data_IF_382813062546
#
_entry.id   IF_382813062546
#
_cell.length_a   1.000
_cell.length_b   1.000
_cell.length_c   1.000
_cell.angle_alpha   90.00
_cell.angle_beta   90.00
_cell.angle_gamma   90.00
#
_symmetry.space_group_name_H-M   'P 1'
#
loop_
_entity.id
_entity.type
_entity.pdbx_description
1 polymer ?
#
# COMPACT_ATOMS: atom_id res chain seq x y z
N UNK A 1 34.46 12.37 -23.62
CA UNK A 1 33.81 13.88 -24.17
C UNK A 1 32.49 13.76 -25.17
N UNK A 2 31.56 14.71 -24.15
CA UNK A 2 30.35 15.45 -24.77
C UNK A 2 29.04 13.91 -24.92
N UNK A 3 27.85 14.60 -24.45
CA UNK A 3 26.94 15.51 -24.13
C UNK A 3 25.88 15.21 -23.02
N UNK A 4 25.65 15.94 -22.01
CA UNK A 4 24.83 15.77 -21.06
C UNK A 4 23.60 17.04 -21.48
N UNK A 5 22.34 16.83 -21.91
CA UNK A 5 21.15 17.23 -22.30
C UNK A 5 20.32 17.51 -21.07
N UNK A 6 20.37 18.86 -20.39
CA UNK A 6 19.54 19.07 -19.41
C UNK A 6 18.36 19.26 -20.24
N UNK A 7 17.17 18.87 -20.06
CA UNK A 7 15.94 19.78 -20.32
C UNK A 7 14.87 19.72 -18.71
N UNK A 8 15.41 20.94 -18.50
CA UNK A 8 14.17 22.08 -17.67
C UNK A 8 12.63 22.30 -17.64
N UNK A 9 11.89 21.35 -17.75
CA UNK A 9 10.15 21.90 -18.17
C UNK A 9 10.23 22.35 -16.34
N UNK A 10 9.81 23.60 -16.62
CA UNK A 10 9.29 24.39 -15.08
C UNK A 10 7.46 24.65 -15.44
N UNK A 11 7.02 23.72 -14.78
CA UNK A 11 5.63 23.11 -14.72
C UNK A 11 5.25 24.02 -13.26
N UNK A 12 4.71 24.81 -13.24
CA UNK A 12 4.22 25.82 -12.08
C UNK A 12 2.92 25.51 -12.22
N UNK A 13 2.16 24.26 -11.34
CA UNK A 13 0.67 24.47 -11.25
C UNK A 13 0.19 24.90 -9.43
N UNK A 14 -0.57 26.54 -9.57
CA UNK A 14 -0.56 26.86 -8.45
C UNK A 14 -1.89 26.18 -8.34
N UNK A 15 -2.59 25.14 -7.20
CA UNK A 15 -3.76 24.61 -6.56
C UNK A 15 -4.18 25.09 -5.41
N UNK A 16 -5.24 26.37 -5.97
CA UNK A 16 -5.82 26.71 -4.90
C UNK A 16 -6.59 25.79 -3.68
N UNK A 17 -6.31 26.27 -2.46
CA UNK A 17 -6.99 25.79 -1.73
C UNK A 17 -8.56 26.43 -1.26
N UNK A 18 -9.34 24.97 -1.18
CA UNK A 18 -10.72 24.99 -0.97
C UNK A 18 -10.96 24.92 0.30
N UNK A 19 -11.17 25.86 1.26
CA UNK A 19 -11.90 25.55 3.27
C UNK A 19 -12.85 25.02 3.04
N UNK A 20 -13.34 23.45 3.48
CA UNK A 20 -14.73 23.29 3.77
C UNK A 20 -14.92 23.72 5.34
N UNK A 21 -15.94 24.42 5.67
CA UNK A 21 -16.61 24.57 6.75
C UNK A 21 -17.06 23.15 7.28
N UNK A 22 -16.68 23.38 8.74
CA UNK A 22 -17.38 22.10 10.04
C UNK A 22 -18.50 22.48 10.13
N UNK A 23 -19.28 21.48 10.22
CA UNK A 23 -20.36 21.37 10.61
C UNK A 23 -20.29 20.88 12.04
N UNK A 24 -20.73 21.48 13.30
CA UNK A 24 -20.67 20.76 14.83
C UNK A 24 -22.35 20.87 15.00
N UNK A 25 -22.92 19.66 15.40
CA UNK A 25 -24.25 19.80 15.82
C UNK A 25 -24.00 18.53 16.81
N UNK A 26 -24.05 18.79 18.16
CA UNK A 26 -24.94 18.31 19.37
C UNK A 26 -25.16 16.72 19.52
N UNK A 27 -24.58 16.45 20.61
CA UNK A 27 -25.41 15.22 21.94
C UNK A 27 -26.33 14.67 21.46
N UNK A 28 -26.69 13.44 22.08
CA UNK A 28 -27.65 13.14 22.66
C UNK A 28 -27.56 12.01 24.17
N UNK A 29 -28.12 12.30 24.84
CA UNK A 29 -28.47 12.03 26.20
C UNK A 29 -28.43 10.63 26.55
N UNK A 30 -27.75 9.69 27.59
CA UNK A 30 -28.75 9.08 28.40
C UNK A 30 -29.64 7.85 28.03
N UNK A 31 -29.58 6.33 28.47
CA UNK A 31 -29.82 5.48 28.91
C UNK A 31 -28.80 4.72 29.97
N UNK A 32 -29.23 5.14 31.42
CA UNK A 32 -28.59 4.46 32.23
C UNK A 32 -29.17 2.88 32.29
N UNK A 33 -28.41 1.79 31.75
CA UNK A 33 -28.74 0.32 32.71
C UNK A 33 -28.12 0.17 33.75
N UNK A 34 -28.47 0.09 34.61
CA UNK A 34 -27.84 -0.60 36.06
C UNK A 34 -27.74 -1.79 35.75
N UNK A 35 -26.26 -2.08 35.29
CA UNK A 35 -25.29 -3.35 35.44
C UNK A 35 -25.22 -3.55 36.41
N UNK A 36 -25.60 -5.43 37.40
CA UNK A 36 -24.88 -5.81 38.62
C UNK A 36 -23.15 -5.83 38.38
N UNK A 37 -22.71 -5.23 39.28
CA UNK A 37 -21.38 -4.78 39.42
C UNK A 37 -20.41 -6.52 40.27
N UNK A 38 -20.16 -7.33 38.92
CA UNK A 38 -19.29 -8.03 39.15
C UNK A 38 -17.86 -7.34 39.73
N UNK A 39 -17.39 -7.60 41.12
CA UNK A 39 -16.11 -6.94 41.98
C UNK A 39 -14.79 -7.68 40.62
N UNK A 40 -15.24 -6.87 39.10
CA UNK A 40 -13.70 -6.83 38.16
C UNK A 40 -12.56 -6.18 39.06
N UNK A 41 -11.63 -6.98 39.90
CA UNK A 41 -10.46 -6.35 39.61
C UNK A 41 -9.72 -5.62 38.36
N UNK A 42 -10.19 -4.17 39.13
CA UNK A 42 -8.87 -3.74 38.12
C UNK A 42 -8.07 -4.38 37.47
N UNK A 43 -7.87 -4.64 36.76
CA UNK A 43 -6.32 -4.65 35.98
C UNK A 43 -6.11 -3.21 35.35
N UNK A 44 -5.17 -2.97 36.27
CA UNK A 44 -4.62 -1.57 35.76
C UNK A 44 -4.42 -1.80 34.44
N UNK A 45 -4.80 -1.11 33.24
CA UNK A 45 -4.80 -0.78 32.06
C UNK A 45 -3.33 0.31 31.87
N UNK A 46 -2.83 -0.57 31.35
CA UNK A 46 -1.45 -0.01 31.20
C UNK A 46 -1.73 1.35 30.37
N UNK A 47 -1.63 2.83 30.35
CA UNK A 47 -2.33 3.60 29.49
C UNK A 47 -2.20 3.23 28.12
N UNK A 48 -2.78 3.26 27.50
CA UNK A 48 -2.28 3.28 26.04
C UNK A 48 -1.38 4.02 25.50
N UNK A 49 -0.52 4.10 24.76
CA UNK A 49 0.32 5.28 24.03
C UNK A 49 -0.18 5.44 22.87
N UNK A 50 -0.91 6.74 22.76
CA UNK A 50 -1.97 6.98 21.75
C UNK A 50 -0.90 7.58 20.20
N UNK A 51 0.22 8.44 20.85
CA UNK A 51 1.01 8.90 20.18
C UNK A 51 2.02 7.72 19.25
N UNK A 52 2.47 6.37 20.33
CA UNK A 52 3.03 5.49 19.58
C UNK A 52 2.12 5.07 18.51
N UNK A 53 1.22 4.40 18.87
CA UNK A 53 -0.05 4.01 17.72
C UNK A 53 -0.04 4.75 16.62
N UNK A 54 -0.52 5.99 16.84
CA UNK A 54 -0.25 6.72 15.64
C UNK A 54 0.64 6.61 14.70
N UNK A 55 2.46 6.86 14.95
CA UNK A 55 3.48 6.61 14.64
C UNK A 55 3.60 5.24 13.86
N UNK A 56 2.81 4.49 14.31
CA UNK A 56 3.52 2.73 13.94
C UNK A 56 2.33 2.98 12.50
N UNK A 57 1.15 3.37 12.59
CA UNK A 57 0.08 3.57 11.57
C UNK A 57 0.48 3.91 10.68
N UNK A 58 1.31 5.36 10.78
CA UNK A 58 2.00 6.00 9.57
C UNK A 58 2.79 5.33 8.86
N UNK A 59 4.13 4.72 9.69
CA UNK A 59 4.99 4.08 9.27
C UNK A 59 4.47 2.49 8.27
N UNK A 60 3.15 1.62 9.30
CA UNK A 60 2.61 0.57 8.01
C UNK A 60 2.17 1.71 6.90
N UNK A 61 1.06 2.41 6.78
CA UNK A 61 0.38 2.64 5.66
C UNK A 61 1.16 3.42 4.50
N UNK A 62 2.60 4.48 4.91
CA UNK A 62 3.73 4.71 4.41
C UNK A 62 4.27 3.75 3.37
N UNK A 63 4.61 2.32 3.99
CA UNK A 63 5.47 1.31 3.28
C UNK A 63 4.20 0.50 2.32
N UNK A 64 3.19 0.35 3.05
CA UNK A 64 2.07 -0.26 2.11
C UNK A 64 1.96 0.90 0.53
N UNK A 65 1.54 2.21 0.67
CA UNK A 65 1.81 3.06 -0.04
C UNK A 65 2.87 2.66 -1.00
N UNK A 66 3.92 3.12 -0.75
CA UNK A 66 5.26 2.61 -1.25
C UNK A 66 5.60 1.54 -2.45
N UNK A 67 5.38 0.59 -1.89
CA UNK A 67 4.91 -0.76 -2.45
C UNK A 67 3.68 -0.94 -3.17
N UNK A 68 2.89 -0.45 -3.49
CA UNK A 68 1.56 0.06 -4.31
C UNK A 68 2.57 0.66 -5.51
N UNK A 69 2.96 1.51 -5.14
CA UNK A 69 3.68 2.50 -6.26
C UNK A 69 5.08 1.71 -7.19
N UNK A 70 5.68 1.01 -6.10
CA UNK A 70 6.47 0.63 -6.84
C UNK A 70 6.13 -0.76 -7.62
N UNK A 71 4.65 -1.51 -7.20
CA UNK A 71 4.05 -2.37 -7.93
C UNK A 71 3.71 -1.83 -9.37
N UNK A 72 3.04 -0.77 -9.40
CA UNK A 72 2.51 -0.40 -10.39
C UNK A 72 3.66 0.55 -11.30
N UNK A 73 4.79 0.82 -10.89
CA UNK A 73 5.83 1.11 -12.01
C UNK A 73 6.64 -0.18 -12.47
N UNK A 74 6.44 -1.23 -11.97
CA UNK A 74 7.57 -2.44 -12.18
C UNK A 74 5.84 -3.00 -13.52
N UNK A 75 4.60 -2.86 -13.43
CA UNK A 75 3.58 -3.38 -14.16
C UNK A 75 4.11 -2.42 -14.95
N UNK A 76 4.22 -0.88 -14.98
CA UNK A 76 3.52 -0.01 -16.81
C UNK A 76 4.84 -0.66 -17.20
N UNK A 77 6.48 -0.49 -17.04
CA UNK A 77 7.54 -1.23 -16.84
C UNK A 77 7.40 -2.57 -18.33
N UNK A 78 6.95 -3.48 -17.42
CA UNK A 78 6.63 -4.45 -18.28
C UNK A 78 5.67 -4.38 -19.22
N UNK A 79 4.38 -3.73 -19.33
CA UNK A 79 3.51 -3.69 -20.32
C UNK A 79 4.28 -2.99 -21.46
N UNK A 80 5.19 -1.86 -21.02
CA UNK A 80 5.98 -0.66 -21.70
C UNK A 80 6.79 -1.57 -22.71
N UNK A 81 7.25 -2.83 -21.80
CA UNK A 81 8.59 -3.62 -22.76
C UNK A 81 7.37 -4.76 -23.72
N UNK A 82 6.77 -5.24 -23.03
CA UNK A 82 5.99 -6.35 -23.82
C UNK A 82 5.43 -5.59 -25.17
N UNK A 83 4.82 -4.46 -24.97
CA UNK A 83 4.05 -3.49 -26.38
C UNK A 83 5.53 -3.63 -27.14
N UNK A 84 6.80 -3.32 -26.79
CA UNK A 84 7.58 -3.03 -27.58
C UNK A 84 8.15 -4.37 -28.18
N UNK A 85 8.38 -5.83 -27.83
CA UNK A 85 8.31 -6.97 -27.73
C UNK A 85 7.14 -7.37 -28.96
N UNK A 86 6.53 -7.04 -28.99
CA UNK A 86 4.47 -7.82 -29.90
C UNK A 86 5.18 -6.87 -30.85
N UNK A 87 5.26 -5.41 -30.93
CA UNK A 87 5.37 -5.04 -32.21
C UNK A 87 6.60 -5.43 -33.29
N UNK A 88 7.80 -5.27 -32.38
CA UNK A 88 8.85 -6.06 -33.06
C UNK A 88 8.22 -7.59 -33.18
N UNK A 89 7.84 -8.04 -33.32
CA UNK A 89 7.11 -10.00 -33.45
C UNK A 89 7.00 -9.78 -34.61
N UNK A 90 5.66 -8.51 -34.72
CA UNK A 90 4.90 -8.43 -35.83
C UNK A 90 5.78 -7.90 -37.06
N UNK A 91 7.09 -7.40 -37.02
CA UNK A 91 7.31 -7.00 -38.14
C UNK A 91 8.61 -8.31 -39.10
N UNK A 92 8.44 -9.61 -38.19
CA UNK A 92 8.81 -10.50 -38.65
C UNK A 92 8.08 -11.48 -39.86
N UNK A 93 8.39 -11.26 -41.03
CA UNK A 93 7.53 -12.23 -42.27
C UNK A 93 7.58 -13.10 -42.10
N UNK A 94 8.28 -14.05 -41.83
CA UNK A 94 8.23 -15.79 -41.30
C UNK A 94 7.63 -16.32 -40.23
N UNK A 95 6.21 -16.36 -40.93
CA UNK A 95 4.93 -17.20 -39.62
C UNK A 95 5.48 -17.89 -38.41
N UNK A 96 6.68 -18.95 -38.78
CA UNK A 96 6.84 -19.41 -37.30
C UNK A 96 7.56 -18.97 -36.11
N UNK A 97 8.41 -17.78 -37.03
CA UNK A 97 9.67 -16.87 -35.85
C UNK A 97 8.86 -16.03 -35.81
N UNK A 98 7.39 -15.41 -36.14
CA UNK A 98 6.54 -14.37 -35.48
C UNK A 98 5.84 -15.62 -34.40
N UNK A 99 5.39 -16.45 -34.21
CA UNK A 99 5.02 -17.24 -33.38
C UNK A 99 5.76 -17.73 -32.02
N UNK A 100 6.84 -17.63 -32.53
CA UNK A 100 8.04 -17.88 -31.25
C UNK A 100 8.23 -16.66 -30.33
N UNK A 101 8.39 -15.23 -31.30
CA UNK A 101 8.92 -14.40 -30.73
C UNK A 101 7.51 -13.90 -30.17
N UNK A 102 6.16 -13.88 -30.39
CA UNK A 102 5.01 -13.42 -29.37
C UNK A 102 5.01 -14.25 -28.68
N UNK A 103 5.15 -15.66 -28.11
CA UNK A 103 5.20 -16.33 -27.66
C UNK A 103 6.12 -16.14 -26.26
N UNK A 104 7.43 -15.64 -26.83
CA UNK A 104 8.51 -14.92 -25.91
C UNK A 104 7.85 -13.79 -25.07
N UNK A 105 7.50 -12.91 -26.41
CA UNK A 105 6.78 -11.56 -25.41
C UNK A 105 6.09 -12.04 -24.11
N UNK A 106 4.87 -12.63 -24.41
CA UNK A 106 4.00 -13.34 -23.24
C UNK A 106 4.73 -13.66 -21.94
N UNK A 107 5.51 -14.56 -22.37
CA UNK A 107 6.15 -15.45 -21.12
C UNK A 107 7.23 -14.46 -20.31
N UNK A 108 7.83 -13.37 -21.00
CA UNK A 108 8.62 -12.51 -20.40
C UNK A 108 7.75 -11.61 -19.42
N UNK A 109 6.86 -11.28 -20.28
CA UNK A 109 6.20 -10.14 -19.33
C UNK A 109 5.20 -10.92 -18.12
N UNK A 110 4.64 -12.50 -18.13
CA UNK A 110 3.93 -13.57 -16.86
C UNK A 110 5.18 -13.28 -16.55
N UNK A 111 6.49 -13.40 -16.64
CA UNK A 111 7.35 -13.70 -15.18
C UNK A 111 7.86 -12.13 -14.80
N UNK A 112 7.58 -11.08 -15.37
CA UNK A 112 8.26 -9.77 -14.64
C UNK A 112 6.79 -9.46 -13.72
N UNK A 113 5.55 -9.60 -14.38
CA UNK A 113 4.30 -9.96 -13.48
C UNK A 113 4.09 -10.37 -12.61
N UNK A 114 4.56 -11.64 -12.02
CA UNK A 114 5.04 -12.67 -10.90
C UNK A 114 5.58 -11.91 -10.51
N UNK A 115 6.89 -11.73 -10.52
CA UNK A 115 7.94 -10.96 -9.75
C UNK A 115 7.37 -10.03 -9.17
N UNK A 116 7.03 -8.92 -9.89
CA UNK A 116 5.98 -7.85 -9.14
C UNK A 116 5.43 -7.93 -8.15
N UNK A 117 4.58 -9.08 -8.36
CA UNK A 117 3.55 -9.18 -7.47
C UNK A 117 3.75 -10.31 -5.65
N UNK A 118 5.08 -10.87 -6.24
CA UNK A 118 5.52 -11.21 -5.28
C UNK A 118 6.42 -10.40 -4.38
N UNK A 119 6.88 -9.31 -5.10
CA UNK A 119 7.99 -8.37 -4.34
C UNK A 119 6.33 -7.39 -3.51
N UNK A 120 5.56 -7.02 -3.88
CA UNK A 120 4.47 -6.61 -3.44
C UNK A 120 3.61 -7.26 -2.10
N UNK A 121 4.12 -8.24 -2.82
CA UNK A 121 3.26 -9.13 -1.46
C UNK A 121 4.32 -9.70 -0.31
N UNK A 122 5.35 -9.90 -0.23
CA UNK A 122 6.77 -9.62 0.46
C UNK A 122 6.83 -8.18 1.38
N UNK A 123 6.75 -7.37 0.64
CA UNK A 123 6.82 -6.38 1.02
C UNK A 123 5.80 -5.59 2.01
N UNK A 124 4.41 -6.10 1.41
CA UNK A 124 3.12 -5.59 2.44
C UNK A 124 3.42 -6.91 3.86
N UNK A 125 3.51 -7.52 3.53
CA UNK A 125 3.95 -8.67 4.98
C UNK A 125 4.62 -8.29 5.67
N UNK A 126 5.86 -7.31 5.26
CA UNK A 126 6.72 -6.89 5.67
C UNK A 126 6.46 -6.12 6.98
N UNK A 127 5.67 -4.72 6.18
CA UNK A 127 5.23 -3.67 6.76
C UNK A 127 3.96 -4.17 7.97
N UNK A 128 3.28 -5.60 7.85
CA UNK A 128 2.31 -5.34 8.90
C UNK A 128 2.96 -6.44 9.94
N UNK A 129 4.16 -7.08 9.53
CA UNK A 129 5.25 -7.44 10.95
C UNK A 129 5.82 -6.36 11.38
N UNK A 130 6.06 -5.52 10.99
CA UNK A 130 6.61 -4.01 11.87
C UNK A 130 5.58 -3.68 12.35
N UNK A 131 4.47 -3.30 11.80
CA UNK A 131 3.42 -2.68 12.93
C UNK A 131 2.89 -3.61 13.59
N UNK A 132 3.11 -4.93 13.54
CA UNK A 132 2.34 -5.94 14.62
C UNK A 132 3.57 -5.61 16.20
N UNK A 133 5.15 -5.24 15.35
CA UNK A 133 5.83 -5.19 16.26
C UNK A 133 5.52 -4.07 17.35
N UNK A 134 6.05 -2.52 16.13
CA UNK A 134 5.62 -1.60 16.74
C UNK A 134 4.29 -0.93 18.14
N UNK A 135 3.37 -1.90 17.63
CA UNK A 135 1.89 -1.92 18.39
C UNK A 135 2.67 -2.10 19.96
N UNK A 136 3.22 -3.54 19.77
CA UNK A 136 3.47 -4.04 21.60
C UNK A 136 4.38 -3.50 22.18
N UNK A 137 4.82 -2.81 21.07
CA UNK A 137 5.73 -1.77 22.19
C UNK A 137 4.89 -0.76 22.71
N UNK A 138 3.67 -0.06 22.48
CA UNK A 138 2.98 1.35 22.58
C UNK A 138 1.96 0.73 23.97
N UNK A 139 2.13 -0.24 24.56
CA UNK A 139 1.17 -0.89 25.44
C UNK A 139 0.71 -2.53 25.65
N UNK A 140 0.34 -2.80 27.29
CA UNK A 140 0.01 -4.28 27.30
C UNK A 140 -1.15 -3.85 26.94
N UNK A 141 -2.29 -3.53 26.76
CA UNK A 141 -3.48 -3.58 26.69
C UNK A 141 -4.22 -3.41 25.17
N UNK A 142 -3.23 -3.58 24.30
CA UNK A 142 -3.89 -3.64 22.63
C UNK A 142 -4.48 -4.96 22.54
N UNK A 143 -5.95 -4.66 23.16
CA UNK A 143 -7.04 -5.03 22.46
C UNK A 143 -6.73 -4.42 20.85
N UNK A 144 -6.91 -4.86 19.80
CA UNK A 144 -6.81 -4.22 18.64
C UNK A 144 -8.57 -3.82 18.50
N UNK A 145 -8.18 -2.27 18.61
CA UNK A 145 -9.67 -2.23 18.15
C UNK A 145 -10.10 -2.17 16.57
N UNK A 146 -8.78 -1.67 15.99
CA UNK A 146 -8.20 -2.21 14.30
C UNK A 146 -8.07 -3.80 14.26
N UNK A 147 -9.22 -4.58 14.03
CA UNK A 147 -9.47 -5.98 14.34
C UNK A 147 -9.14 -6.75 12.80
N UNK A 148 -8.38 -5.34 11.80
CA UNK A 148 -8.02 -5.49 10.68
C UNK A 148 -6.58 -6.44 10.82
N UNK A 149 -6.77 -7.37 11.10
CA UNK A 149 -5.88 -8.57 10.62
C UNK A 149 -5.01 -7.85 9.06
N UNK A 150 -4.04 -8.28 8.76
CA UNK A 150 -3.68 -8.37 7.34
C UNK A 150 -4.71 -8.66 6.32
N UNK A 151 -5.64 -9.56 6.88
CA UNK A 151 -6.97 -10.09 6.03
C UNK A 151 -7.49 -8.98 4.81
N UNK A 152 -7.68 -7.56 5.36
CA UNK A 152 -8.51 -6.62 4.29
C UNK A 152 -7.16 -6.55 3.03
N UNK A 153 -6.08 -6.17 3.28
CA UNK A 153 -4.77 -5.73 2.51
C UNK A 153 -4.39 -7.25 2.08
N UNK A 154 -4.77 -8.46 2.56
CA UNK A 154 -4.22 -9.49 2.40
C UNK A 154 -4.81 -9.93 0.66
N UNK A 155 -6.21 -9.49 0.61
CA UNK A 155 -6.72 -9.61 -0.84
C UNK A 155 -6.28 -8.77 -2.16
N UNK A 156 -5.33 -7.42 -1.75
CA UNK A 156 -4.97 -6.91 -2.41
C UNK A 156 -3.57 -7.19 -3.01
#
# INVERSE_FOLDING_TARGET
MTQKFISASLFVALFTLAAFPVLATENATSTNATSTQEKVRPVALSSLDVACMKNAVEKRDTAIIAAFDTFHDSAKTALTARKTALLAAWDIADRTARRAALKSAWRTYGEAIASARKTFRDARLAAWKQFLTDRKACGKAVISDDKAESGVDAKL
#
